data_IF_344846463598
#
_entry.id   IF_344846463598
#
_cell.length_a   1.000
_cell.length_b   1.000
_cell.length_c   1.000
_cell.angle_alpha   90.00
_cell.angle_beta   90.00
_cell.angle_gamma   90.00
#
_symmetry.space_group_name_H-M   'P 1'
#
loop_
_entity.id
_entity.type
_entity.pdbx_description
1 polymer ?
#
# COMPACT_ATOMS: atom_id res chain seq x y z
N UNK A 1 -29.44 -17.61 23.43
CA UNK A 1 -28.79 -18.53 22.90
C UNK A 1 -28.58 -17.69 21.56
N UNK A 2 -28.18 -16.55 21.39
CA UNK A 2 -28.31 -15.71 19.93
C UNK A 2 -26.74 -14.46 19.88
N UNK A 3 -25.91 -14.62 20.31
CA UNK A 3 -24.74 -14.17 20.31
C UNK A 3 -23.71 -14.51 19.57
N UNK A 4 -23.75 -15.86 19.23
CA UNK A 4 -22.91 -16.69 18.64
C UNK A 4 -22.88 -16.24 16.57
N UNK A 5 -24.53 -16.30 16.37
CA UNK A 5 -24.81 -15.97 14.86
C UNK A 5 -23.95 -14.79 14.25
N UNK A 6 -24.32 -13.63 15.17
CA UNK A 6 -24.30 -12.49 14.82
C UNK A 6 -22.29 -12.28 14.48
N UNK A 7 -21.61 -12.15 15.78
CA UNK A 7 -20.16 -12.50 15.52
C UNK A 7 -19.26 -12.75 14.14
N UNK A 8 -19.82 -14.50 13.67
CA UNK A 8 -19.31 -15.20 12.37
C UNK A 8 -19.67 -14.21 11.01
N UNK A 9 -20.69 -13.34 11.26
CA UNK A 9 -21.18 -12.58 9.81
C UNK A 9 -19.78 -11.42 9.90
N UNK A 10 -19.85 -10.58 11.05
CA UNK A 10 -19.00 -9.74 10.66
C UNK A 10 -17.48 -10.09 10.90
N UNK A 11 -17.09 -11.45 11.15
CA UNK A 11 -15.80 -11.50 11.12
C UNK A 11 -15.34 -12.19 9.25
N UNK A 12 -16.51 -12.93 9.13
CA UNK A 12 -16.39 -13.43 7.18
C UNK A 12 -16.10 -11.69 6.42
N UNK A 13 -16.84 -10.87 6.94
CA UNK A 13 -16.91 -9.89 5.96
C UNK A 13 -15.84 -9.26 6.16
N UNK A 14 -15.44 -9.03 7.38
CA UNK A 14 -14.01 -8.23 7.48
C UNK A 14 -12.49 -9.38 6.87
N UNK A 15 -12.82 -10.31 6.83
CA UNK A 15 -11.58 -11.49 6.44
C UNK A 15 -12.00 -11.42 4.60
N UNK A 16 -12.95 -11.13 3.82
CA UNK A 16 -13.20 -10.89 2.55
C UNK A 16 -12.75 -9.56 2.16
N UNK A 17 -12.71 -8.19 3.57
CA UNK A 17 -12.93 -6.94 3.03
C UNK A 17 -11.01 -6.52 2.91
N UNK A 18 -10.30 -7.21 4.21
CA UNK A 18 -8.74 -7.42 4.27
C UNK A 18 -8.08 -8.03 3.17
N UNK A 19 -8.71 -9.58 2.60
CA UNK A 19 -8.04 -9.88 1.47
C UNK A 19 -8.36 -9.19 0.13
N UNK A 20 -9.45 -8.70 -0.13
CA UNK A 20 -9.80 -7.92 -1.08
C UNK A 20 -8.38 -6.41 -1.44
N UNK A 21 -8.57 -6.02 0.01
CA UNK A 21 -7.36 -4.83 -0.06
C UNK A 21 -5.98 -5.15 -0.05
N UNK A 22 -5.78 -6.46 0.25
CA UNK A 22 -4.53 -7.49 -0.09
C UNK A 22 -4.08 -7.60 -1.25
N UNK A 23 -5.06 -7.91 -2.16
CA UNK A 23 -5.15 -8.09 -3.17
C UNK A 23 -4.90 -7.08 -4.76
N UNK A 24 -5.44 -5.97 -4.00
CA UNK A 24 -5.77 -4.86 -4.75
C UNK A 24 -4.32 -4.21 -4.16
N UNK A 25 -3.53 -4.22 -2.94
CA UNK A 25 -2.08 -3.86 -3.01
C UNK A 25 -1.10 -4.56 -4.00
N UNK A 26 -1.26 -5.57 -4.05
CA UNK A 26 -0.26 -6.58 -4.93
C UNK A 26 -0.69 -6.32 -6.21
N UNK A 27 -1.73 -6.06 -6.62
CA UNK A 27 -1.94 -5.36 -8.05
C UNK A 27 -1.67 -4.19 -8.18
N UNK A 28 -1.78 -3.00 -7.40
CA UNK A 28 -0.78 -1.91 -7.52
C UNK A 28 0.48 -1.75 -7.28
N UNK A 29 1.15 -2.91 -6.15
CA UNK A 29 2.30 -3.43 -6.38
C UNK A 29 3.58 -4.01 -7.80
N UNK A 30 2.51 -4.74 -8.45
CA UNK A 30 3.16 -5.17 -9.55
C UNK A 30 2.56 -4.17 -11.08
N UNK A 31 1.26 -3.35 -10.88
CA UNK A 31 1.20 -2.48 -11.96
C UNK A 31 2.46 -1.08 -11.58
N UNK A 32 3.07 -0.73 -10.57
CA UNK A 32 3.78 -0.02 -10.46
C UNK A 32 5.26 -0.59 -10.85
N UNK A 33 5.35 -1.90 -10.69
CA UNK A 33 6.67 -2.35 -11.10
C UNK A 33 6.63 -2.06 -12.80
N UNK A 34 5.37 -2.62 -13.11
CA UNK A 34 5.32 -2.20 -14.86
C UNK A 34 4.91 -1.02 -15.84
N UNK A 35 4.30 -0.18 -14.81
CA UNK A 35 4.03 1.28 -14.83
C UNK A 35 5.50 2.07 -14.55
N UNK A 36 6.14 2.06 -14.90
CA UNK A 36 7.16 3.13 -14.92
C UNK A 36 7.31 4.18 -15.53
N UNK A 37 8.50 4.97 -15.59
CA UNK A 37 8.79 5.89 -16.27
C UNK A 37 9.27 5.74 -17.54
N UNK A 38 9.58 4.68 -17.88
CA UNK A 38 10.53 3.97 -19.15
C UNK A 38 9.83 3.06 -19.13
N UNK A 39 9.15 3.13 -20.84
CA UNK A 39 8.38 2.05 -21.70
C UNK A 39 8.91 0.82 -21.28
N UNK A 40 9.12 -0.06 -20.64
CA UNK A 40 9.71 -1.17 -20.33
C UNK A 40 8.65 -2.03 -21.26
N UNK A 41 8.74 -3.05 -22.52
CA UNK A 41 7.77 -3.88 -22.29
C UNK A 41 7.39 -5.51 -21.15
N UNK A 42 6.34 -5.43 -21.31
CA UNK A 42 5.85 -6.16 -19.74
C UNK A 42 5.97 -7.53 -19.93
N UNK A 43 7.14 -8.39 -20.93
CA UNK A 43 7.53 -9.32 -21.46
C UNK A 43 9.13 -9.23 -20.31
N UNK A 44 9.76 -8.09 -21.19
CA UNK A 44 11.28 -7.88 -20.38
C UNK A 44 11.23 -7.16 -19.09
N UNK A 45 10.01 -7.08 -18.37
CA UNK A 45 10.14 -6.67 -16.72
C UNK A 45 9.82 -7.86 -16.43
N UNK A 46 8.99 -9.19 -17.34
CA UNK A 46 8.85 -10.39 -16.21
C UNK A 46 10.32 -11.05 -16.62
N UNK A 47 10.84 -10.84 -17.65
CA UNK A 47 11.99 -11.72 -17.57
C UNK A 47 13.70 -11.03 -16.53
N UNK A 48 13.33 -9.57 -16.53
CA UNK A 48 14.18 -8.80 -15.20
C UNK A 48 13.88 -9.48 -14.56
N UNK A 49 12.63 -9.71 -13.90
CA UNK A 49 12.07 -10.42 -12.61
C UNK A 49 12.37 -11.87 -12.19
N UNK A 50 12.33 -12.64 -13.59
CA UNK A 50 12.63 -13.86 -13.42
C UNK A 50 14.24 -13.81 -13.57
N UNK A 51 15.03 -13.04 -13.58
CA UNK A 51 16.79 -12.82 -14.06
C UNK A 51 16.78 -14.12 -15.19
N UNK A 52 16.65 -13.38 -15.79
CA UNK A 52 16.80 -13.43 -17.86
C UNK A 52 16.64 -12.47 -18.49
N UNK A 53 17.47 -11.78 -18.20
CA UNK A 53 17.60 -10.07 -18.72
C UNK A 53 18.72 -10.19 -19.27
N UNK A 54 18.80 -10.10 -20.82
CA UNK A 54 19.99 -9.99 -21.66
C UNK A 54 21.03 -7.76 -21.20
N UNK A 55 19.54 -7.18 -21.01
CA UNK A 55 19.84 -5.69 -20.93
C UNK A 55 20.11 -5.21 -19.22
N UNK A 56 21.86 -5.11 -19.08
CA UNK A 56 21.87 -4.91 -17.60
C UNK A 56 21.32 -3.17 -16.81
N UNK A 57 21.19 -2.00 -18.20
CA UNK A 57 19.74 -0.83 -17.98
C UNK A 57 19.10 -1.32 -16.94
N UNK A 58 17.83 -2.23 -18.07
CA UNK A 58 16.71 -2.90 -17.48
C UNK A 58 16.75 -3.37 -16.04
N UNK A 59 17.79 -4.17 -15.79
CA UNK A 59 17.51 -4.39 -14.15
C UNK A 59 18.33 -3.63 -13.07
N UNK A 60 19.11 -3.01 -13.54
CA UNK A 60 19.34 -1.41 -12.67
C UNK A 60 18.00 -0.99 -12.49
N UNK A 61 17.58 -0.22 -13.13
CA UNK A 61 16.25 0.77 -13.01
C UNK A 61 15.21 0.12 -12.01
N UNK A 62 15.00 -1.69 -12.26
CA UNK A 62 14.40 -2.14 -11.55
C UNK A 62 14.15 -2.59 -10.45
N UNK A 63 15.87 -3.01 -10.09
CA UNK A 63 16.41 -3.04 -8.85
C UNK A 63 16.91 -1.79 -7.83
N UNK A 64 17.49 -1.12 -8.51
CA UNK A 64 17.78 0.00 -7.77
C UNK A 64 16.87 1.25 -7.73
N UNK A 65 15.88 1.83 -8.75
CA UNK A 65 14.88 2.32 -8.69
C UNK A 65 13.76 1.76 -8.21
N UNK A 66 12.89 1.02 -9.28
CA UNK A 66 11.17 0.53 -9.31
C UNK A 66 11.23 0.06 -7.92
N UNK A 67 11.94 -0.76 -7.72
CA UNK A 67 11.42 -2.01 -5.98
C UNK A 67 11.86 -1.17 -4.87
N UNK A 68 12.93 -0.08 -4.43
CA UNK A 68 12.97 0.61 -3.30
C UNK A 68 11.76 1.76 -3.32
N UNK A 69 11.73 2.55 -4.88
CA UNK A 69 10.26 3.08 -4.53
C UNK A 69 8.99 2.56 -4.21
N UNK A 70 8.77 1.64 -4.76
CA UNK A 70 7.68 0.64 -4.51
C UNK A 70 7.51 0.34 -2.77
N UNK A 71 8.61 -0.06 -2.73
CA UNK A 71 8.66 -0.51 -1.22
C UNK A 71 8.59 0.55 -0.15
N UNK A 72 9.40 2.04 -0.16
CA UNK A 72 8.91 3.22 -0.04
C UNK A 72 7.31 3.97 0.45
N UNK A 73 7.21 3.38 -0.63
CA UNK A 73 5.79 3.81 -1.01
C UNK A 73 4.20 3.43 0.11
N UNK A 74 4.67 1.89 -0.12
CA UNK A 74 3.62 1.45 0.74
C UNK A 74 4.63 1.48 2.32
N UNK A 75 5.77 1.61 2.86
CA UNK A 75 5.62 1.75 4.23
C UNK A 75 5.55 3.18 4.35
N UNK A 76 5.33 4.28 4.14
CA UNK A 76 5.73 5.28 4.08
C UNK A 76 3.52 5.69 4.17
N UNK A 77 3.15 4.73 3.05
CA UNK A 77 1.69 4.62 3.12
C UNK A 77 0.84 4.27 4.63
N UNK A 78 1.85 2.76 5.03
CA UNK A 78 1.44 2.51 6.05
C UNK A 78 1.14 3.37 7.58
N UNK A 79 2.69 4.21 7.35
CA UNK A 79 2.92 5.14 8.36
C UNK A 79 2.15 6.07 8.63
N UNK A 80 1.63 6.67 7.95
CA UNK A 80 0.42 7.55 7.47
C UNK A 80 -0.72 7.39 8.14
N UNK A 81 -1.31 5.97 7.76
CA UNK A 81 -2.52 4.91 7.92
C UNK A 81 -2.72 4.95 9.66
N UNK A 82 -1.41 4.86 10.07
CA UNK A 82 -1.20 4.36 11.49
C UNK A 82 -1.31 5.32 12.33
N UNK A 83 -1.15 6.35 11.77
CA UNK A 83 -0.40 7.73 12.63
C UNK A 83 -1.98 8.26 12.31
N UNK A 84 -3.12 8.18 11.60
CA UNK A 84 -3.97 8.76 11.32
C UNK A 84 -5.25 7.86 12.41
N UNK A 85 -5.14 6.59 12.13
CA UNK A 85 -5.22 6.44 13.28
C UNK A 85 -5.51 6.21 14.74
N UNK A 86 -4.15 6.34 15.16
CA UNK A 86 -3.70 6.61 16.51
C UNK A 86 -4.24 8.30 16.95
N UNK A 87 -3.94 9.09 16.09
CA UNK A 87 -4.65 10.66 16.13
C UNK A 87 -6.42 10.38 16.43
N UNK A 88 -7.27 9.70 15.54
CA UNK A 88 -8.18 8.91 15.80
C UNK A 88 -8.78 8.76 16.89
N UNK A 89 -7.76 7.40 17.64
CA UNK A 89 -8.45 7.28 18.98
C UNK A 89 -7.54 7.93 19.77
N UNK A 90 -6.76 8.56 20.19
CA UNK A 90 -6.00 9.91 21.21
C UNK A 90 -7.51 10.46 21.11
N UNK A 91 -7.79 11.74 20.09
CA UNK A 91 -8.96 12.42 20.43
C UNK A 91 -10.31 11.53 20.33
N UNK A 92 -10.92 10.49 20.03
CA UNK A 92 -11.75 9.99 20.67
C UNK A 92 -12.87 10.33 19.30
N UNK A 93 -12.24 11.05 18.02
CA UNK A 93 -13.23 11.97 17.25
C UNK A 93 -12.56 11.46 15.81
N UNK A 94 -13.55 10.39 15.22
CA UNK A 94 -13.09 9.97 13.99
C UNK A 94 -12.96 11.37 12.82
N UNK A 95 -13.33 12.48 13.33
CA UNK A 95 -12.72 14.14 12.05
C UNK A 95 -11.40 14.23 12.85
N UNK A 96 -10.96 13.86 13.99
CA UNK A 96 -9.58 14.65 14.38
C UNK A 96 -8.53 14.33 13.26
N UNK A 97 -8.52 15.61 12.44
CA UNK A 97 -7.48 15.58 11.30
C UNK A 97 -6.46 16.58 11.98
N UNK A 98 -5.02 16.81 11.38
CA UNK A 98 -4.08 17.42 12.17
C UNK A 98 -4.44 19.11 12.19
N UNK A 99 -5.53 19.53 11.65
CA UNK A 99 -6.09 20.87 11.40
C UNK A 99 -6.71 21.30 12.78
N UNK A 100 -7.40 20.30 13.70
CA UNK A 100 -8.27 20.51 15.19
C UNK A 100 -7.81 20.65 15.97
N UNK A 101 -6.16 20.74 16.17
CA UNK A 101 -4.83 20.82 17.45
C UNK A 101 -4.59 22.42 17.17
N UNK A 102 -5.09 22.61 15.98
CA UNK A 102 -4.40 24.12 16.04
C UNK A 102 -2.69 24.07 15.78
N UNK A 103 -1.79 23.22 15.61
CA UNK A 103 -0.71 23.00 14.40
C UNK A 103 -0.77 24.01 13.30
N UNK A 104 -1.63 24.28 12.50
CA UNK A 104 -1.63 25.21 11.61
C UNK A 104 -1.83 26.83 12.06
N UNK A 105 -1.77 27.28 13.05
CA UNK A 105 -2.13 28.29 13.75
C UNK A 105 -0.80 29.23 13.74
N UNK A 106 0.22 28.71 13.23
CA UNK A 106 1.93 29.01 13.13
C UNK A 106 2.61 28.94 11.67
N UNK A 107 2.41 28.23 10.86
CA UNK A 107 3.11 28.07 9.83
C UNK A 107 2.57 28.10 8.64
#
# INVERSE_FOLDING_TARGET
MGKATESGIFTKRNIFVFSLLGLLLLISFILNLLLGSIHIPTKEALQVLFGNSENELWRTILFNFRLPKSITAIVAGAALSVSGLQMQTTFRNPLAGPHVLGIKSWA
#
